data_IF_944521459311
#
_entry.id   IF_944521459311
#
_cell.length_a   1.000
_cell.length_b   1.000
_cell.length_c   1.000
_cell.angle_alpha   90.00
_cell.angle_beta   90.00
_cell.angle_gamma   90.00
#
_symmetry.space_group_name_H-M   'P 1'
#
loop_
_entity.id
_entity.type
_entity.pdbx_description
1 polymer ?
#
# COMPACT_ATOMS: atom_id res chain seq x y z
N UNK A 1 5.31 -1.87 -16.63
CA UNK A 1 4.10 -1.31 -16.45
C UNK A 1 3.72 0.13 -16.08
N UNK A 2 2.48 0.94 -16.28
CA UNK A 2 2.87 2.78 -16.17
C UNK A 2 1.52 2.47 -15.73
N UNK A 3 1.19 3.35 -14.83
CA UNK A 3 0.34 3.17 -14.06
C UNK A 3 -0.17 5.10 -13.41
N UNK A 4 -1.25 6.29 -13.95
CA UNK A 4 -1.23 7.66 -14.39
C UNK A 4 -2.60 7.59 -12.94
N UNK A 5 -2.39 8.37 -11.68
CA UNK A 5 -3.57 8.30 -11.37
C UNK A 5 -3.65 9.67 -10.61
N UNK A 6 -5.15 10.21 -10.19
CA UNK A 6 -4.92 11.60 -10.15
C UNK A 6 -4.93 11.65 -8.68
N UNK A 7 -4.58 12.96 -7.88
CA UNK A 7 -4.36 13.22 -6.41
C UNK A 7 -5.81 12.17 -5.57
N UNK A 8 -7.03 12.50 -6.02
CA UNK A 8 -7.90 11.74 -4.97
C UNK A 8 -7.80 9.89 -5.07
N UNK A 9 -7.64 10.00 -6.53
CA UNK A 9 -7.33 8.39 -6.48
C UNK A 9 -6.15 7.73 -5.84
N UNK A 10 -5.12 8.82 -5.92
CA UNK A 10 -3.46 8.38 -4.99
C UNK A 10 -4.06 7.92 -3.73
N UNK A 11 -4.63 9.39 -3.12
CA UNK A 11 -5.02 9.63 -1.91
C UNK A 11 -5.99 7.87 -0.98
N UNK A 12 -6.92 7.98 -2.08
CA UNK A 12 -7.54 7.10 -1.54
C UNK A 12 -6.85 5.51 -1.46
N UNK A 13 -6.17 5.11 -2.33
CA UNK A 13 -5.32 3.88 -2.40
C UNK A 13 -4.45 4.04 -1.16
N UNK A 14 -3.95 4.93 -0.42
CA UNK A 14 -3.00 4.92 0.53
C UNK A 14 -4.21 4.84 1.99
N UNK A 15 -4.95 5.64 1.75
CA UNK A 15 -5.87 5.11 2.90
C UNK A 15 -6.12 3.58 2.98
N UNK A 16 -6.64 3.12 1.82
CA UNK A 16 -7.15 1.53 1.95
C UNK A 16 -5.91 0.80 1.89
N UNK A 17 -4.66 0.80 1.61
CA UNK A 17 -3.60 0.19 1.72
C UNK A 17 -2.96 0.69 3.18
N UNK A 18 -3.44 1.55 3.76
CA UNK A 18 -2.51 1.21 5.06
C UNK A 18 -3.41 0.87 6.09
N UNK A 19 -4.96 1.18 5.66
CA UNK A 19 -5.70 0.30 6.58
C UNK A 19 -6.08 -1.09 6.64
N UNK A 20 -5.07 -2.09 5.60
CA UNK A 20 -5.21 -3.15 5.25
C UNK A 20 -3.88 -3.19 5.99
N UNK A 21 -2.55 -3.13 6.06
CA UNK A 21 -1.43 -2.76 6.72
C UNK A 21 -1.92 -2.81 7.99
N UNK A 22 -2.60 -2.13 8.78
CA UNK A 22 -3.11 -2.24 9.95
C UNK A 22 -3.88 -3.39 10.56
N UNK A 23 -4.69 -3.46 9.52
CA UNK A 23 -5.40 -4.84 10.03
C UNK A 23 -4.62 -6.39 9.51
N UNK A 24 -3.88 -6.65 8.85
CA UNK A 24 -2.68 -7.57 8.55
C UNK A 24 -1.72 -7.29 10.28
N UNK A 25 -1.19 -6.31 10.11
CA UNK A 25 -0.18 -6.45 11.38
C UNK A 25 -0.88 -6.99 12.53
N UNK A 26 -1.99 -6.69 12.79
CA UNK A 26 -3.06 -7.22 14.02
C UNK A 26 -2.90 -8.26 13.76
N UNK A 27 -3.83 -8.88 12.90
CA UNK A 27 -3.65 -10.35 12.99
C UNK A 27 -2.07 -10.97 12.64
N UNK A 28 -1.10 -10.43 12.41
CA UNK A 28 -0.06 -11.01 12.93
C UNK A 28 0.13 -11.39 14.25
N UNK A 29 0.08 -10.32 15.16
CA UNK A 29 0.37 -10.04 16.20
C UNK A 29 -0.97 -11.25 16.91
N UNK A 30 -1.16 -11.59 16.95
CA UNK A 30 -2.72 -12.04 17.29
C UNK A 30 -2.81 -14.35 16.58
N UNK A 31 -2.20 -14.27 15.97
CA UNK A 31 -2.28 -15.83 15.04
C UNK A 31 -1.01 -16.64 15.94
N UNK A 32 -1.57 -17.98 16.00
CA UNK A 32 -0.28 -18.42 16.68
C UNK A 32 0.14 -19.48 15.80
N UNK A 33 -0.34 -19.26 14.66
CA UNK A 33 0.24 -20.49 13.61
C UNK A 33 1.19 -19.88 12.69
N UNK A 34 2.64 -20.84 13.10
CA UNK A 34 3.42 -20.52 12.38
C UNK A 34 3.62 -20.25 10.74
N UNK A 35 3.23 -20.76 9.93
CA UNK A 35 2.60 -20.65 8.69
C UNK A 35 2.01 -19.84 8.14
N UNK A 36 1.15 -19.68 8.64
CA UNK A 36 0.13 -18.24 8.35
C UNK A 36 0.98 -17.17 8.92
N UNK A 37 1.75 -17.16 9.96
CA UNK A 37 2.48 -15.79 10.00
C UNK A 37 3.88 -15.39 9.39
N UNK A 38 4.27 -16.23 8.64
CA UNK A 38 5.02 -16.62 7.53
C UNK A 38 4.31 -15.45 6.29
N UNK A 39 3.23 -16.22 6.10
CA UNK A 39 2.66 -15.48 4.94
C UNK A 39 2.25 -14.30 5.29
N UNK A 40 1.51 -13.86 6.20
CA UNK A 40 1.45 -12.56 6.42
C UNK A 40 2.78 -11.43 6.05
N UNK A 41 4.07 -12.06 6.84
CA UNK A 41 4.79 -11.41 6.86
C UNK A 41 5.46 -10.82 5.43
N UNK A 42 5.02 -12.31 4.56
CA UNK A 42 5.39 -11.78 3.14
C UNK A 42 4.53 -11.17 2.41
N UNK A 43 3.02 -11.41 2.70
CA UNK A 43 2.32 -10.12 2.18
C UNK A 43 2.62 -8.72 2.58
N UNK A 44 3.39 -8.22 4.04
CA UNK A 44 2.90 -7.23 4.20
C UNK A 44 3.93 -6.59 3.79
N UNK A 45 5.63 -7.46 3.36
CA UNK A 45 6.82 -6.67 2.45
C UNK A 45 5.92 -6.29 1.28
N UNK A 46 4.78 -7.02 0.69
CA UNK A 46 4.83 -6.66 -0.72
C UNK A 46 4.14 -5.52 -0.84
N UNK A 47 3.13 -5.41 0.35
CA UNK A 47 2.11 -4.53 0.43
C UNK A 47 3.28 -2.96 0.96
N UNK A 48 4.24 -3.04 1.82
CA UNK A 48 5.20 -1.88 1.82
C UNK A 48 5.82 -1.61 0.75
N UNK A 49 6.09 -2.15 -0.18
CA UNK A 49 6.56 -1.89 -1.54
C UNK A 49 5.94 -1.13 -2.41
N UNK A 50 4.67 -1.92 -2.15
CA UNK A 50 3.26 -0.91 -2.88
C UNK A 50 3.00 0.05 -2.37
N UNK A 51 2.99 0.74 -1.29
CA UNK A 51 2.91 1.94 -0.19
C UNK A 51 3.74 2.81 -0.61
N UNK A 52 5.06 2.34 -0.89
CA UNK A 52 6.62 2.95 -1.19
C UNK A 52 6.35 3.42 -2.34
N UNK A 53 5.55 2.62 -3.27
CA UNK A 53 6.06 2.85 -4.81
C UNK A 53 4.64 3.75 -4.85
N UNK A 54 3.35 4.01 -4.20
CA UNK A 54 2.11 4.80 -4.31
C UNK A 54 2.43 6.22 -3.88
N UNK A 55 3.66 6.00 -2.96
CA UNK A 55 3.37 8.04 -2.42
C UNK A 55 4.83 8.22 -3.14
N UNK A 56 5.90 7.77 -3.90
CA UNK A 56 6.00 8.59 -4.91
C UNK A 56 5.49 8.44 -6.20
N UNK A 57 4.73 7.70 -6.78
CA UNK A 57 3.75 7.79 -7.95
C UNK A 57 3.61 9.73 -8.36
N UNK A 58 3.55 9.76 -9.13
CA UNK A 58 3.18 11.13 -9.74
C UNK A 58 1.55 10.82 -10.19
N UNK A 59 0.95 12.05 -9.83
CA UNK A 59 -0.45 12.07 -10.21
C UNK A 59 -0.39 13.44 -11.67
N UNK A 60 -1.56 12.46 -12.40
CA UNK A 60 -2.13 12.91 -13.40
C UNK A 60 -2.41 14.57 -13.79
N UNK A 61 -2.95 14.85 -12.47
CA UNK A 61 -3.35 16.11 -12.44
C UNK A 61 -2.31 17.38 -12.21
N UNK A 62 -0.96 16.55 -11.88
CA UNK A 62 -0.16 17.85 -11.62
C UNK A 62 0.55 17.94 -13.16
N UNK A 63 0.28 17.36 -14.24
CA UNK A 63 0.97 17.26 -15.12
C UNK A 63 0.86 19.24 -15.02
N UNK A 64 1.76 19.36 -15.75
CA UNK A 64 1.76 20.75 -16.21
C UNK A 64 2.01 21.07 -14.37
N UNK A 65 2.07 20.65 -14.32
CA UNK A 65 1.84 20.88 -13.92
C UNK A 65 2.63 21.49 -13.53
N UNK A 66 2.86 20.97 -13.47
CA UNK A 66 3.48 21.07 -13.00
C UNK A 66 3.51 21.90 -13.34
N UNK A 67 3.66 21.77 -13.22
CA UNK A 67 3.61 22.73 -13.26
C UNK A 67 3.10 22.72 -13.12
#
# INVERSE_FOLDING_TARGET
MTLSITAPERELMLELLTSKQDSMLHELHHTDTYDYKELLKEKLEVLERVLVKIRHLETGSFAGQHL
#
